data_IF_817930002284
#
_entry.id   IF_817930002284
#
_cell.length_a   1.000
_cell.length_b   1.000
_cell.length_c   1.000
_cell.angle_alpha   90.00
_cell.angle_beta   90.00
_cell.angle_gamma   90.00
#
_symmetry.space_group_name_H-M   'P 1'
#
loop_
_entity.id
_entity.type
_entity.pdbx_description
1 polymer ?
#
# COMPACT_ATOMS: atom_id res chain seq x y z
N UNK A 1 8.84 -2.18 19.33
CA UNK A 1 7.96 -1.85 19.52
C UNK A 1 8.02 -0.68 20.84
N UNK A 2 9.63 -0.56 21.45
CA UNK A 2 10.02 -0.14 22.23
C UNK A 2 10.76 1.25 21.75
N UNK A 3 11.24 1.42 19.88
CA UNK A 3 11.03 2.52 19.31
C UNK A 3 9.56 3.52 18.98
N UNK A 4 9.41 2.90 18.43
CA UNK A 4 7.28 3.42 18.11
C UNK A 4 6.80 3.74 20.11
N UNK A 5 6.91 3.65 20.75
CA UNK A 5 6.47 3.73 21.76
C UNK A 5 7.51 5.03 22.29
N UNK A 6 8.75 5.58 22.22
CA UNK A 6 9.75 6.28 22.37
C UNK A 6 9.05 7.27 21.20
N UNK A 7 9.20 6.97 19.67
CA UNK A 7 8.78 8.36 19.01
C UNK A 7 7.35 8.55 19.15
N UNK A 8 5.92 7.66 19.36
CA UNK A 8 4.58 8.76 19.49
C UNK A 8 4.97 9.52 21.16
N UNK A 9 5.65 9.26 21.74
CA UNK A 9 5.83 9.81 23.33
C UNK A 9 6.59 11.06 22.56
N UNK A 10 7.44 11.37 21.93
CA UNK A 10 8.11 12.51 21.55
C UNK A 10 7.27 13.40 20.68
N UNK A 11 6.65 12.85 19.44
CA UNK A 11 5.20 13.28 19.01
C UNK A 11 4.33 14.26 19.82
N UNK A 12 4.22 13.82 21.10
CA UNK A 12 3.49 14.52 22.28
C UNK A 12 4.05 15.76 22.88
N UNK A 13 5.40 16.03 22.54
CA UNK A 13 5.93 16.83 23.56
C UNK A 13 5.93 18.23 22.74
N UNK A 14 5.76 19.36 23.43
CA UNK A 14 6.08 20.74 23.24
C UNK A 14 6.80 21.06 22.50
N UNK A 15 7.06 22.02 21.37
CA UNK A 15 8.87 22.14 20.78
C UNK A 15 9.38 23.24 21.52
N UNK A 16 10.73 23.23 21.88
CA UNK A 16 10.96 24.69 22.57
C UNK A 16 11.06 25.89 21.69
N UNK A 17 10.52 25.64 20.25
CA UNK A 17 10.68 26.67 19.48
C UNK A 17 8.57 27.35 19.31
N UNK A 18 8.32 27.98 19.66
CA UNK A 18 6.85 28.51 20.26
C UNK A 18 5.99 28.27 19.09
N UNK A 19 6.84 28.25 17.65
CA UNK A 19 5.83 28.44 16.34
C UNK A 19 5.27 27.05 16.20
N UNK A 20 5.13 25.65 17.08
CA UNK A 20 4.88 24.14 16.69
C UNK A 20 3.93 23.70 18.02
N UNK A 21 2.83 23.43 17.29
CA UNK A 21 2.08 22.65 18.05
C UNK A 21 2.37 21.09 18.45
N UNK A 22 2.31 20.18 19.45
CA UNK A 22 2.62 19.14 18.95
C UNK A 22 1.32 18.56 17.97
N UNK A 23 1.86 17.65 17.34
CA UNK A 23 1.07 16.68 16.31
C UNK A 23 -0.10 16.10 17.37
N UNK A 24 0.03 15.43 18.45
CA UNK A 24 -0.65 14.64 18.93
C UNK A 24 -1.56 15.07 20.18
N UNK A 25 -2.74 15.77 20.14
CA UNK A 25 -3.02 15.80 21.94
C UNK A 25 -3.12 15.22 22.72
N UNK A 26 -2.57 16.27 23.99
CA UNK A 26 -2.49 15.11 25.14
C UNK A 26 -3.06 13.88 25.65
N UNK A 27 -4.87 14.41 25.29
CA UNK A 27 -5.47 13.61 26.27
C UNK A 27 -6.05 12.74 24.89
N UNK A 28 -5.39 12.09 23.56
CA UNK A 28 -5.42 11.56 22.93
C UNK A 28 -3.89 10.27 23.07
N UNK A 29 -4.54 9.15 23.89
CA UNK A 29 -3.38 8.13 24.28
C UNK A 29 -3.69 6.99 23.43
N UNK A 30 -2.21 5.74 23.25
CA UNK A 30 -2.27 4.75 23.07
C UNK A 30 -2.58 3.71 24.19
N UNK A 31 -3.87 2.84 24.00
CA UNK A 31 -4.26 1.70 24.73
C UNK A 31 -3.16 0.79 24.69
N UNK A 32 -2.93 -0.09 23.35
CA UNK A 32 -2.39 -1.01 22.91
C UNK A 32 -1.49 -0.92 21.75
N UNK A 33 -0.49 -1.75 21.76
CA UNK A 33 0.74 -1.24 20.63
C UNK A 33 0.72 -2.90 20.29
N UNK A 34 0.50 -3.48 19.17
CA UNK A 34 1.25 -4.91 18.68
C UNK A 34 1.87 -4.21 17.62
N UNK A 35 2.69 -5.32 17.07
CA UNK A 35 3.66 -5.28 15.65
C UNK A 35 3.49 -6.91 15.61
N UNK A 36 2.88 -6.92 14.43
CA UNK A 36 2.87 -8.28 13.72
C UNK A 36 3.14 -8.30 12.14
N UNK A 37 4.10 -9.13 11.62
CA UNK A 37 4.22 -8.72 9.97
C UNK A 37 4.65 -7.65 10.07
N UNK A 38 5.46 -6.57 10.28
CA UNK A 38 5.21 -5.41 9.93
C UNK A 38 4.70 -4.43 10.11
N UNK A 39 3.51 -4.71 10.50
CA UNK A 39 2.53 -3.77 10.66
C UNK A 39 2.41 -3.79 12.78
N UNK A 40 2.90 -2.22 12.28
CA UNK A 40 2.03 -1.67 13.55
C UNK A 40 0.78 -1.91 14.00
N UNK A 41 -0.17 -1.96 15.06
CA UNK A 41 -1.14 -2.29 15.26
C UNK A 41 -1.38 -1.26 16.76
N UNK A 42 -1.90 -0.12 16.70
CA UNK A 42 -2.35 0.87 17.48
C UNK A 42 -3.41 0.89 17.45
N UNK A 43 -4.10 1.12 18.87
CA UNK A 43 -5.60 1.28 19.59
C UNK A 43 -5.42 2.80 20.42
N UNK A 44 -6.56 3.55 19.92
CA UNK A 44 -6.37 4.98 20.57
C UNK A 44 -7.35 4.57 21.95
N UNK A 45 -7.35 5.51 22.61
CA UNK A 45 -8.70 5.82 23.26
C UNK A 45 -9.62 6.69 22.68
N UNK A 46 -10.85 7.01 23.30
CA UNK A 46 -12.11 7.24 21.99
C UNK A 46 -11.99 9.02 21.84
N UNK A 47 -10.82 9.91 22.35
CA UNK A 47 -10.39 10.82 22.25
C UNK A 47 -9.61 11.42 20.75
N UNK A 48 -9.22 10.28 20.41
CA UNK A 48 -8.90 10.01 18.87
C UNK A 48 -10.19 10.65 17.79
N UNK A 49 -11.11 10.27 18.57
CA UNK A 49 -12.71 10.00 17.40
C UNK A 49 -12.89 11.79 17.82
N UNK A 50 -12.26 12.64 18.58
CA UNK A 50 -13.33 13.60 18.96
C UNK A 50 -12.28 14.68 18.61
N UNK A 51 -11.00 14.58 17.73
CA UNK A 51 -10.18 15.62 16.51
C UNK A 51 -11.51 16.08 15.31
N UNK A 52 -11.12 17.40 15.07
CA UNK A 52 -11.88 17.27 14.00
C UNK A 52 -10.89 17.01 12.65
N UNK A 53 -11.65 16.91 11.70
CA UNK A 53 -11.17 16.10 10.39
C UNK A 53 -9.59 16.33 10.13
N UNK A 54 -9.31 17.87 10.19
CA UNK A 54 -7.71 18.53 9.49
C UNK A 54 -7.30 17.98 10.90
N UNK A 55 -7.49 17.88 12.38
CA UNK A 55 -6.76 17.64 13.31
C UNK A 55 -6.23 16.37 13.32
N UNK A 56 -7.34 15.27 12.95
CA UNK A 56 -7.13 13.96 12.80
C UNK A 56 -6.02 13.66 11.71
N UNK A 57 -6.21 14.30 10.50
CA UNK A 57 -5.32 13.87 9.39
C UNK A 57 -3.93 14.54 9.34
N UNK A 58 -3.76 15.40 9.74
CA UNK A 58 -2.37 15.69 10.43
C UNK A 58 -1.79 14.86 11.67
N UNK A 59 -2.40 14.39 12.43
CA UNK A 59 -2.45 13.39 13.44
C UNK A 59 -2.08 12.00 13.12
N UNK A 60 -2.32 11.68 12.36
CA UNK A 60 -2.41 10.36 11.61
C UNK A 60 -1.07 10.30 10.44
N UNK A 61 -0.88 11.89 9.66
CA UNK A 61 -0.11 11.79 8.72
C UNK A 61 1.04 11.55 9.56
N UNK A 62 1.37 12.68 11.07
CA UNK A 62 2.64 12.56 11.66
C UNK A 62 3.12 10.96 12.16
N UNK A 63 2.04 10.45 12.79
CA UNK A 63 2.31 8.99 13.41
C UNK A 63 2.92 8.24 12.22
N UNK A 64 1.86 7.57 10.77
CA UNK A 64 2.52 7.46 10.29
C UNK A 64 3.67 7.45 9.76
N UNK A 65 4.28 8.82 9.18
CA UNK A 65 5.41 9.22 8.54
C UNK A 65 6.24 9.04 9.56
N UNK A 66 6.58 8.94 10.82
CA UNK A 66 8.03 9.01 11.77
C UNK A 66 7.53 7.58 12.09
N UNK A 67 6.76 6.70 12.01
CA UNK A 67 6.34 5.31 12.60
C UNK A 67 7.21 4.14 11.93
N UNK A 68 6.70 4.21 10.24
CA UNK A 68 7.47 3.60 8.72
C UNK A 68 8.69 3.77 8.89
N UNK A 69 9.26 4.92 9.57
CA UNK A 69 10.74 5.12 9.28
C UNK A 69 11.68 4.34 10.29
N UNK A 70 10.91 3.67 11.04
CA UNK A 70 11.49 2.65 12.32
C UNK A 70 11.85 1.30 11.60
N UNK A 71 12.95 0.63 11.66
CA UNK A 71 13.33 -0.49 11.27
C UNK A 71 12.07 -2.18 11.59
N UNK A 72 11.88 -2.54 10.72
CA UNK A 72 10.51 -3.81 10.97
C UNK A 72 9.53 -2.99 11.31
N UNK A 73 8.67 -1.94 10.79
CA UNK A 73 7.27 -0.75 10.45
C UNK A 73 7.44 -1.08 9.13
N UNK A 74 6.37 -1.47 8.48
CA UNK A 74 6.28 -1.21 7.30
C UNK A 74 5.02 -0.26 7.03
N UNK A 75 3.94 -0.81 7.73
CA UNK A 75 2.97 0.10 7.69
C UNK A 75 2.57 0.23 9.08
N UNK A 76 0.77 0.45 9.49
CA UNK A 76 0.61 1.35 10.73
C UNK A 76 -0.95 1.13 10.16
N UNK A 77 -1.51 0.48 11.72
CA UNK A 77 -2.58 0.25 11.45
C UNK A 77 -3.58 0.73 12.82
N UNK A 78 -4.79 1.88 12.57
CA UNK A 78 -4.91 2.31 13.80
C UNK A 78 -6.65 1.92 14.22
N UNK A 79 -6.37 1.78 15.34
CA UNK A 79 -7.89 1.45 15.77
C UNK A 79 -8.21 2.20 17.06
N UNK A 80 -9.66 2.37 17.31
CA UNK A 80 -10.32 3.55 18.46
C UNK A 80 -11.13 2.94 19.10
N UNK A 81 -10.88 2.36 20.70
CA UNK A 81 -11.68 1.65 21.34
C UNK A 81 -11.74 0.42 21.12
N UNK A 82 -10.83 -0.62 20.15
CA UNK A 82 -11.17 -1.71 19.36
C UNK A 82 -11.45 -2.17 18.08
N UNK A 83 -12.28 -0.66 17.65
CA UNK A 83 -12.50 -0.36 16.05
C UNK A 83 -11.97 0.00 15.22
N UNK A 84 -12.04 -0.35 14.29
CA UNK A 84 -11.00 0.21 12.64
C UNK A 84 -11.27 1.37 12.53
N UNK A 85 -10.28 2.66 12.31
CA UNK A 85 -10.61 3.54 12.16
C UNK A 85 -10.90 3.62 10.77
N UNK A 86 -12.41 4.37 9.87
CA UNK A 86 -12.93 4.51 8.73
C UNK A 86 -12.66 5.97 7.98
N UNK A 87 -12.99 6.29 6.93
CA UNK A 87 -12.84 7.44 6.49
C UNK A 87 -14.04 8.13 6.74
N UNK A 88 -14.49 9.19 6.14
CA UNK A 88 -15.82 9.72 6.00
C UNK A 88 -16.73 9.24 5.37
N UNK A 89 -16.81 8.25 4.62
CA UNK A 89 -17.74 7.43 3.97
C UNK A 89 -18.05 5.90 4.59
N UNK A 90 -17.39 5.72 5.75
CA UNK A 90 -17.28 4.34 6.48
C UNK A 90 -16.56 3.57 6.23
N UNK A 91 -15.74 3.46 5.20
CA UNK A 91 -14.54 2.30 4.84
C UNK A 91 -13.47 2.66 5.62
N UNK A 92 -12.96 1.51 6.02
CA UNK A 92 -12.17 0.80 6.68
C UNK A 92 -10.65 1.85 5.99
N UNK A 93 -9.97 2.34 7.23
CA UNK A 93 -8.22 3.06 6.25
C UNK A 93 -7.64 1.93 5.77
N UNK A 94 -7.64 0.91 6.68
CA UNK A 94 -6.64 -0.34 6.92
C UNK A 94 -5.28 0.09 7.02
N UNK A 95 -4.02 -0.14 5.94
CA UNK A 95 -2.97 -0.28 6.13
C UNK A 95 -2.30 1.25 5.66
N UNK A 96 -1.95 1.70 6.80
CA UNK A 96 -1.71 3.37 6.37
C UNK A 96 0.04 3.41 6.28
N UNK A 97 0.63 3.70 4.70
CA UNK A 97 1.84 4.01 4.66
C UNK A 97 2.67 5.47 4.53
N UNK A 98 3.46 5.94 4.18
CA UNK A 98 4.20 7.42 3.62
C UNK A 98 3.84 7.65 2.66
N UNK A 99 3.27 6.85 1.71
CA UNK A 99 2.51 7.61 0.76
C UNK A 99 1.10 7.37 0.39
N UNK A 100 0.18 7.54 1.50
CA UNK A 100 -0.93 7.52 1.48
C UNK A 100 -0.95 9.45 2.71
N UNK A 101 -0.07 10.20 2.34
CA UNK A 101 0.39 11.23 3.00
C UNK A 101 1.16 12.08 1.75
N UNK A 102 0.95 11.75 0.71
CA UNK A 102 1.84 12.36 -0.20
C UNK A 102 1.78 13.90 -0.33
N UNK A 103 2.55 14.90 0.14
CA UNK A 103 2.18 16.73 0.34
C UNK A 103 1.74 16.89 -1.41
N UNK A 104 1.14 17.46 -1.96
CA UNK A 104 1.11 17.95 -2.98
C UNK A 104 1.57 19.52 -3.34
N UNK A 105 2.40 20.15 -3.01
CA UNK A 105 2.77 20.93 -3.10
C UNK A 105 1.63 22.50 -3.99
N UNK A 106 0.37 22.89 -3.68
CA UNK A 106 -0.23 23.52 -4.31
C UNK A 106 -1.26 22.77 -5.16
N UNK A 107 -1.49 21.53 -4.75
CA UNK A 107 -2.98 21.17 -4.97
C UNK A 107 -4.41 21.11 -3.71
N UNK A 108 -5.04 21.26 -3.72
CA UNK A 108 -6.82 21.18 -3.06
C UNK A 108 -7.15 19.88 -2.96
N UNK A 109 -7.43 19.63 -1.46
CA UNK A 109 -7.78 18.12 -0.41
C UNK A 109 -8.54 17.35 -1.17
N UNK A 110 -9.32 18.21 -2.43
CA UNK A 110 -10.28 17.42 -3.57
C UNK A 110 -9.56 17.05 -4.93
N UNK A 111 -8.50 17.30 -5.23
CA UNK A 111 -8.21 17.19 -6.74
C UNK A 111 -8.06 15.70 -7.53
N UNK A 112 -8.89 15.24 -7.86
CA UNK A 112 -9.37 13.89 -8.21
C UNK A 112 -8.53 14.33 -9.93
N UNK A 113 -8.25 13.07 -10.21
CA UNK A 113 -7.69 13.30 -11.58
C UNK A 113 -7.97 11.87 -12.23
N UNK A 114 -7.70 12.08 -13.50
CA UNK A 114 -8.14 11.35 -14.27
C UNK A 114 -7.06 10.79 -15.39
N UNK A 115 -7.00 9.22 -15.41
CA UNK A 115 -5.96 8.62 -15.93
C UNK A 115 -5.97 7.47 -17.02
N UNK A 116 -5.47 7.43 -17.97
CA UNK A 116 -5.15 5.56 -18.41
C UNK A 116 -3.99 4.64 -17.94
N UNK A 117 -4.41 3.80 -17.45
CA UNK A 117 -3.52 2.79 -16.53
C UNK A 117 -4.08 1.47 -18.12
N UNK A 118 -2.51 1.07 -18.05
CA UNK A 118 -2.17 0.08 -19.00
C UNK A 118 -2.10 -1.58 -17.74
N UNK A 119 -3.04 -2.14 -17.88
CA UNK A 119 -2.92 -3.37 -16.55
C UNK A 119 -2.45 -4.94 -17.78
N UNK A 120 -2.11 -5.74 -17.03
CA UNK A 120 -1.91 -6.70 -17.30
C UNK A 120 -2.46 -7.98 -16.52
N UNK A 121 -3.67 -8.41 -17.15
CA UNK A 121 -4.61 -9.64 -16.05
C UNK A 121 -4.24 -11.19 -16.95
N UNK A 122 -4.65 -11.91 -16.04
CA UNK A 122 -4.61 -13.15 -16.95
C UNK A 122 -5.74 -13.25 -17.66
N UNK A 123 -5.23 -14.23 -19.22
CA UNK A 123 -6.51 -14.60 -19.72
C UNK A 123 -7.29 -15.94 -19.25
N UNK A 124 -8.56 -16.22 -19.79
CA UNK A 124 -9.42 -17.33 -19.27
C UNK A 124 -8.43 -18.18 -18.85
N UNK A 125 -7.45 -19.23 -19.64
CA UNK A 125 -6.83 -20.34 -19.11
C UNK A 125 -5.57 -20.57 -18.15
N UNK A 126 -5.99 -19.12 -17.54
CA UNK A 126 -4.72 -19.20 -16.39
C UNK A 126 -3.50 -18.91 -16.53
N UNK A 127 -2.38 -18.82 -18.08
CA UNK A 127 -1.38 -19.57 -18.41
C UNK A 127 -0.60 -18.01 -19.17
N UNK A 128 -1.23 -17.13 -19.80
CA UNK A 128 -1.10 -16.06 -20.29
C UNK A 128 -1.40 -15.05 -19.74
N UNK A 129 -0.74 -13.48 -20.08
CA UNK A 129 -1.25 -12.08 -20.12
C UNK A 129 -2.03 -11.10 -20.80
N UNK A 130 -3.58 -11.16 -20.92
CA UNK A 130 -4.08 -10.36 -21.75
C UNK A 130 -3.96 -8.71 -21.08
N UNK A 131 -3.62 -7.74 -22.04
CA UNK A 131 -3.41 -6.62 -21.97
C UNK A 131 -4.84 -5.58 -21.37
N UNK A 132 -5.23 -4.56 -20.81
CA UNK A 132 -6.46 -4.01 -20.66
C UNK A 132 -5.79 -2.64 -20.20
N UNK A 133 -6.19 -1.70 -21.10
CA UNK A 133 -6.49 -0.46 -20.60
C UNK A 133 -7.52 0.38 -20.25
N UNK A 134 -7.63 1.07 -19.10
CA UNK A 134 -8.84 1.75 -18.37
C UNK A 134 -8.65 2.98 -18.02
N UNK A 135 -9.53 3.60 -18.22
CA UNK A 135 -9.52 5.12 -17.82
C UNK A 135 -9.89 4.88 -15.95
N UNK A 136 -8.97 5.56 -15.57
CA UNK A 136 -9.26 5.86 -13.77
C UNK A 136 -9.35 6.84 -13.64
N UNK A 137 -10.24 7.51 -12.38
CA UNK A 137 -10.27 8.62 -11.93
C UNK A 137 -10.02 8.40 -10.64
N UNK A 138 -8.71 9.06 -10.04
CA UNK A 138 -8.15 8.47 -8.98
C UNK A 138 -7.93 10.09 -7.96
N UNK A 139 -7.61 9.82 -6.70
CA UNK A 139 -7.30 11.16 -5.68
C UNK A 139 -5.32 11.23 -6.40
N UNK A 140 -5.02 12.68 -6.84
CA UNK A 140 -3.98 12.90 -7.06
C UNK A 140 -2.56 12.70 -5.93
N UNK A 141 -2.92 12.35 -4.77
CA UNK A 141 -2.39 12.23 -3.58
C UNK A 141 -2.01 10.35 -3.68
N UNK A 142 -2.01 9.68 -4.29
CA UNK A 142 -2.09 8.64 -4.92
C UNK A 142 -0.66 8.15 -5.14
N UNK A 143 0.04 7.64 -5.39
CA UNK A 143 1.34 7.69 -6.18
C UNK A 143 0.80 6.15 -7.63
N UNK A 144 1.15 6.64 -8.48
CA UNK A 144 0.76 5.97 -9.84
C UNK A 144 0.62 4.46 -9.43
N UNK A 145 2.32 4.30 -8.89
CA UNK A 145 2.74 2.38 -8.86
C UNK A 145 1.64 1.95 -7.85
N UNK A 146 1.32 2.81 -6.60
CA UNK A 146 0.09 2.56 -5.90
C UNK A 146 -1.12 2.06 -6.05
N UNK A 147 -2.01 2.84 -7.21
CA UNK A 147 -2.86 2.92 -7.98
C UNK A 147 -3.00 1.62 -8.91
N UNK A 148 -2.03 1.35 -9.72
CA UNK A 148 -1.71 0.30 -10.35
C UNK A 148 -2.00 -1.13 -9.33
N UNK A 149 -1.26 -1.34 -8.37
CA UNK A 149 -1.43 -2.58 -7.44
C UNK A 149 -2.61 -2.62 -7.24
N UNK A 150 -3.08 -1.66 -6.38
CA UNK A 150 -4.72 -1.63 -6.04
C UNK A 150 -5.81 -2.21 -7.38
N UNK A 151 -5.69 -1.89 -8.63
CA UNK A 151 -6.37 -1.86 -9.45
C UNK A 151 -6.16 -3.64 -9.81
N UNK A 152 -5.05 -3.30 -9.85
CA UNK A 152 -4.25 -5.12 -9.87
C UNK A 152 -5.10 -6.26 -9.06
N UNK A 153 -4.95 -5.62 -7.79
CA UNK A 153 -5.64 -6.34 -6.72
C UNK A 153 -7.70 -6.91 -6.76
N UNK A 154 -7.97 -5.09 -7.32
CA UNK A 154 -9.35 -5.12 -7.25
C UNK A 154 -9.98 -6.37 -8.42
N UNK A 155 -9.26 -6.49 -9.62
CA UNK A 155 -9.23 -7.43 -10.39
C UNK A 155 -9.79 -6.89 -11.81
N UNK A 156 -9.54 -7.68 -12.65
CA UNK A 156 -10.12 -6.77 -14.13
C UNK A 156 -11.92 -6.53 -14.39
N UNK A 157 -12.31 -5.11 -14.96
CA UNK A 157 -13.55 -4.50 -15.15
C UNK A 157 -14.33 -5.77 -16.52
N UNK A 158 -13.37 -6.68 -16.81
CA UNK A 158 -14.29 -7.35 -18.07
C UNK A 158 -14.01 -8.94 -17.39
N UNK A 159 -15.01 -9.33 -18.36
CA UNK A 159 -14.96 -11.22 -18.23
C UNK A 159 -14.39 -11.81 -19.19
N UNK A 160 -13.67 -11.19 -19.84
CA UNK A 160 -12.44 -11.60 -20.43
C UNK A 160 -10.92 -11.75 -20.15
N UNK A 161 -10.79 -11.40 -19.00
CA UNK A 161 -10.01 -11.71 -17.99
C UNK A 161 -10.04 -11.98 -17.09
N UNK A 162 -9.20 -12.69 -15.85
CA UNK A 162 -9.06 -13.03 -14.63
C UNK A 162 -7.94 -12.44 -13.69
N UNK A 163 -8.81 -12.05 -12.07
CA UNK A 163 -8.08 -11.64 -11.49
C UNK A 163 -6.59 -12.13 -11.26
N UNK A 164 -5.49 -12.00 -11.20
CA UNK A 164 -3.97 -12.63 -11.01
C UNK A 164 -3.41 -12.50 -9.06
N UNK A 165 -4.03 -11.87 -8.88
CA UNK A 165 -3.87 -11.17 -7.22
C UNK A 165 -4.95 -12.06 -6.48
N UNK A 166 -4.96 -12.79 -5.27
CA UNK A 166 -5.81 -13.45 -4.31
C UNK A 166 -6.57 -12.22 -3.72
N UNK A 167 -7.70 -12.35 -4.02
CA UNK A 167 -8.68 -11.13 -3.02
C UNK A 167 -8.51 -11.33 -1.72
N UNK A 168 -7.91 -12.16 -0.84
CA UNK A 168 -7.77 -11.69 0.17
C UNK A 168 -6.27 -11.07 0.91
N UNK A 169 -5.47 -10.62 -0.19
CA UNK A 169 -4.27 -10.49 -0.32
C UNK A 169 -4.06 -8.94 0.27
N UNK A 170 -3.16 -8.12 1.36
CA UNK A 170 -2.99 -7.06 1.63
C UNK A 170 -2.10 -6.24 1.33
N UNK A 171 -2.25 -5.17 0.66
CA UNK A 171 -1.08 -4.12 0.41
C UNK A 171 -0.48 -3.65 1.72
N UNK A 172 0.56 -3.78 1.98
CA UNK A 172 1.15 -3.36 2.97
C UNK A 172 2.27 -2.01 2.64
N UNK A 173 2.52 -1.40 1.46
CA UNK A 173 3.20 -0.82 1.24
C UNK A 173 3.37 -0.82 -0.26
N UNK A 174 3.32 0.39 -1.03
CA UNK A 174 4.06 0.71 -2.17
C UNK A 174 5.84 1.76 -2.26
N UNK A 175 6.40 1.55 -2.61
CA UNK A 175 7.43 2.64 -2.65
C UNK A 175 8.02 2.80 -4.02
N UNK A 176 8.91 4.05 -4.32
CA UNK A 176 9.75 3.69 -5.32
C UNK A 176 11.12 4.14 -4.90
N UNK A 177 12.48 4.08 -5.24
CA UNK A 177 13.92 4.08 -5.10
C UNK A 177 14.55 3.77 -6.18
N UNK A 178 15.46 4.98 -6.72
CA UNK A 178 16.66 4.37 -7.84
C UNK A 178 15.91 3.80 -8.84
N UNK A 179 14.76 3.83 -9.45
CA UNK A 179 14.03 3.21 -10.06
C UNK A 179 13.52 1.99 -10.39
N UNK A 180 13.55 1.22 -9.07
CA UNK A 180 12.73 0.27 -8.53
C UNK A 180 11.74 0.38 -7.64
N UNK A 181 10.54 -0.21 -8.06
CA UNK A 181 8.93 -0.40 -7.09
C UNK A 181 9.29 -1.65 -6.25
N UNK A 182 9.24 -1.16 -4.86
CA UNK A 182 9.08 -2.07 -3.88
C UNK A 182 7.67 -2.22 -3.63
N UNK A 183 7.00 -3.40 -3.75
CA UNK A 183 5.68 -3.98 -3.16
C UNK A 183 5.75 -4.72 -1.74
N UNK A 184 5.35 -4.19 -1.09
CA UNK A 184 5.00 -5.33 -0.32
C UNK A 184 4.18 -5.61 0.54
N UNK A 185 3.36 -7.28 0.54
CA UNK A 185 1.89 -7.72 0.81
C UNK A 185 2.42 -8.57 1.66
N UNK A 186 1.12 -8.79 2.72
CA UNK A 186 0.91 -10.26 3.74
C UNK A 186 1.20 -11.24 2.48
N UNK A 187 1.14 -12.29 3.80
CA UNK A 187 1.84 -13.23 3.58
C UNK A 187 0.42 -14.41 2.78
N UNK A 188 -0.70 -13.56 2.50
CA UNK A 188 -1.95 -14.11 2.00
C UNK A 188 -1.43 -14.16 0.32
N UNK A 189 -0.78 -13.76 0.30
CA UNK A 189 -0.21 -13.06 -1.32
C UNK A 189 0.41 -14.55 -2.17
N UNK A 190 0.78 -15.09 -0.88
CA UNK A 190 1.86 -16.27 -1.03
C UNK A 190 0.46 -17.45 -2.11
N UNK A 191 -0.51 -17.66 -1.17
CA UNK A 191 -1.82 -18.56 -1.45
C UNK A 191 -1.90 -18.63 -3.05
N UNK A 192 -1.55 -17.62 -3.70
CA UNK A 192 -1.86 -17.81 -5.43
C UNK A 192 -3.57 -16.78 -5.28
N UNK A 193 -3.90 -16.91 -7.06
CA UNK A 193 -5.09 -16.64 -7.59
C UNK A 193 -5.54 -17.91 -7.75
N UNK A 194 -6.63 -18.49 -7.75
CA UNK A 194 -6.81 -19.86 -7.93
C UNK A 194 -6.61 -19.77 -9.75
N UNK A 195 -6.34 -20.97 -10.30
CA UNK A 195 -6.22 -21.41 -11.49
C UNK A 195 -5.74 -20.78 -12.23
N UNK A 196 -4.59 -19.79 -12.01
CA UNK A 196 -3.46 -19.31 -12.29
C UNK A 196 -2.37 -19.43 -12.22
N UNK A 197 -1.19 -19.91 -13.14
CA UNK A 197 0.06 -19.64 -13.00
C UNK A 197 0.85 -18.65 -12.16
N UNK A 198 1.68 -19.55 -11.07
CA UNK A 198 2.36 -18.45 -10.27
C UNK A 198 3.27 -16.91 -11.14
N UNK A 199 3.66 -17.28 -12.61
CA UNK A 199 4.47 -16.77 -13.49
C UNK A 199 3.54 -15.54 -14.04
N UNK A 200 2.48 -15.90 -14.45
CA UNK A 200 1.61 -15.28 -14.79
C UNK A 200 1.29 -14.57 -13.50
N UNK A 201 0.82 -14.21 -12.54
CA UNK A 201 0.64 -13.54 -11.02
C UNK A 201 1.96 -12.34 -10.92
N UNK A 202 3.30 -13.03 -11.10
CA UNK A 202 4.34 -12.39 -10.95
C UNK A 202 4.22 -10.95 -12.03
N UNK A 203 4.26 -11.45 -13.54
CA UNK A 203 4.89 -10.82 -14.51
C UNK A 203 3.28 -9.49 -14.84
N UNK A 204 1.80 -10.22 -14.46
CA UNK A 204 0.84 -9.03 -14.07
C UNK A 204 1.37 -7.88 -13.30
N UNK A 205 1.89 -8.17 -12.14
CA UNK A 205 2.56 -7.15 -11.40
C UNK A 205 3.55 -6.49 -11.96
N UNK A 206 4.27 -7.16 -12.75
CA UNK A 206 5.86 -6.30 -12.98
C UNK A 206 5.60 -5.55 -14.12
N UNK A 207 5.08 -6.24 -15.08
CA UNK A 207 4.63 -5.68 -16.54
C UNK A 207 4.06 -4.41 -16.35
N UNK A 208 3.24 -4.67 -15.41
CA UNK A 208 1.57 -3.27 -15.75
C UNK A 208 2.91 -2.44 -14.52
N UNK A 209 3.23 -2.89 -13.98
CA UNK A 209 4.12 -1.12 -12.96
C UNK A 209 5.12 -0.89 -14.11
N UNK A 210 6.05 -1.94 -14.49
CA UNK A 210 6.90 -0.81 -15.80
C UNK A 210 6.56 -0.66 -16.93
N UNK A 211 5.73 -0.99 -17.45
CA UNK A 211 4.90 -0.54 -18.33
C UNK A 211 4.16 0.75 -18.15
N UNK A 212 3.39 1.04 -17.29
CA UNK A 212 2.49 1.93 -16.72
C UNK A 212 3.00 3.02 -16.18
N UNK A 213 4.26 3.42 -15.27
CA UNK A 213 5.07 4.16 -14.84
C UNK A 213 6.36 4.01 -15.18
N UNK A 214 7.58 4.86 -14.52
CA UNK A 214 9.18 4.99 -15.07
C UNK A 214 9.96 3.74 -14.47
N UNK A 215 9.44 2.87 -13.45
CA UNK A 215 9.90 1.94 -13.18
C UNK A 215 10.82 0.68 -14.07
N UNK A 216 11.99 0.27 -13.89
CA UNK A 216 12.88 -0.84 -14.19
C UNK A 216 12.60 -1.86 -13.85
N UNK A 217 12.74 -2.21 -12.27
CA UNK A 217 12.37 -3.31 -11.58
C UNK A 217 11.46 -3.15 -10.69
N UNK A 218 10.69 -4.34 -10.09
CA UNK A 218 10.21 -4.33 -9.45
C UNK A 218 10.15 -5.18 -8.28
N UNK A 219 10.61 -5.23 -6.73
CA UNK A 219 10.93 -5.55 -5.85
C UNK A 219 9.96 -6.23 -5.16
N UNK A 220 9.40 -7.67 -5.21
CA UNK A 220 8.28 -7.64 -3.90
C UNK A 220 8.70 -8.39 -3.13
N UNK A 221 8.27 -7.87 -1.93
CA UNK A 221 8.10 -8.72 -0.75
C UNK A 221 7.35 -9.05 0.29
N UNK A 222 7.10 -10.15 0.90
CA UNK A 222 6.08 -10.88 2.18
C UNK A 222 6.16 -9.92 3.35
N UNK A 223 5.59 -9.29 4.52
CA UNK A 223 5.43 -8.82 5.26
C UNK A 223 7.01 -8.06 5.56
N UNK A 224 7.76 -7.69 4.38
CA UNK A 224 9.22 -7.18 4.33
C UNK A 224 10.20 -8.15 4.03
N UNK A 225 9.73 -9.19 4.23
CA UNK A 225 11.36 -10.35 3.58
C UNK A 225 10.99 -10.40 1.74
N UNK A 226 11.62 -10.64 1.50
CA UNK A 226 12.09 -10.92 -0.12
C UNK A 226 13.18 -12.17 -0.24
N UNK A 227 13.77 -12.50 0.15
CA UNK A 227 14.31 -13.78 0.18
C UNK A 227 13.29 -14.68 -0.18
N UNK A 228 12.02 -15.00 -0.41
CA UNK A 228 10.89 -15.99 -0.48
C UNK A 228 10.61 -16.20 -2.01
N UNK A 229 9.90 -17.87 -1.69
CA UNK A 229 10.13 -18.51 -3.38
C UNK A 229 7.55 -17.82 -3.31
N UNK A 230 7.22 -17.15 -4.55
CA UNK A 230 6.30 -17.43 -4.65
C UNK A 230 5.43 -18.76 -4.99
N UNK A 231 4.41 -19.32 -4.18
CA UNK A 231 4.05 -20.81 -4.65
C UNK A 231 5.14 -21.43 -4.99
N UNK A 232 6.49 -21.71 -4.26
CA UNK A 232 7.75 -22.37 -4.31
C UNK A 232 8.49 -22.52 -5.99
N UNK A 233 7.52 -21.79 -6.99
CA UNK A 233 8.01 -21.52 -8.13
C UNK A 233 8.41 -20.53 -8.33
N UNK A 234 8.47 -19.35 -8.39
CA UNK A 234 9.38 -17.91 -8.24
C UNK A 234 10.04 -17.30 -7.38
N UNK A 235 11.06 -17.21 -7.82
CA UNK A 235 12.35 -16.25 -6.39
C UNK A 235 12.10 -14.86 -6.59
N UNK A 236 11.74 -14.50 -5.62
CA UNK A 236 11.18 -13.05 -5.09
C UNK A 236 12.62 -12.51 -4.69
N UNK A 237 13.48 -13.03 -4.42
CA UNK A 237 15.26 -12.40 -3.69
C UNK A 237 15.76 -11.48 -4.74
N UNK A 238 15.43 -11.11 -5.31
CA UNK A 238 15.90 -9.97 -6.82
C UNK A 238 14.92 -9.41 -7.34
N UNK A 239 14.62 -8.18 -7.44
CA UNK A 239 14.26 -6.88 -8.28
C UNK A 239 13.77 -7.77 -10.22
N UNK A 240 13.11 -7.86 -10.58
CA UNK A 240 12.36 -8.35 -11.35
C UNK A 240 12.13 -7.06 -12.64
N UNK A 241 12.68 -7.94 -13.65
CA UNK A 241 12.16 -7.04 -14.62
C UNK A 241 11.49 -7.50 -15.63
N UNK A 242 10.57 -6.35 -16.45
CA UNK A 242 9.04 -6.84 -17.44
C UNK A 242 10.18 -8.71 -18.21
N UNK A 243 8.88 -8.59 -18.41
CA UNK A 243 8.93 -9.89 -18.89
C UNK A 243 7.17 -10.11 -20.33
N UNK A 244 7.51 -9.22 -21.26
CA UNK A 244 6.58 -9.70 -22.15
C UNK A 244 6.35 -10.76 -22.64
N UNK A 245 7.25 -11.73 -22.70
CA UNK A 245 6.85 -13.26 -23.34
C UNK A 245 6.09 -14.05 -22.82
N UNK A 246 5.20 -13.25 -21.55
CA UNK A 246 4.05 -14.11 -20.70
C UNK A 246 2.54 -13.73 -21.28
N UNK A 247 2.91 -12.44 -21.89
CA UNK A 247 1.42 -11.54 -22.75
C UNK A 247 1.26 -12.94 -23.93
N UNK A 248 -0.07 -12.73 -24.32
CA UNK A 248 -0.97 -13.60 -24.95
C UNK A 248 -0.51 -13.35 -27.02
N UNK A 249 -0.37 -13.57 -27.65
CA UNK A 249 -0.31 -13.70 -28.68
C UNK A 249 -1.38 -12.97 -29.77
N UNK A 250 -1.18 -11.53 -29.72
CA UNK A 250 -2.66 -10.81 -30.56
C UNK A 250 -2.72 -11.81 -31.89
N UNK A 251 -3.53 -12.24 -31.82
CA UNK A 251 -3.88 -13.19 -33.46
C UNK A 251 -4.50 -12.16 -34.22
#
# INVERSE_FOLDING_TARGET
LKAAKAMIKELKKPSEEIEYTPPIPKDVKVKRYELEGGILYLDFNAKYKQMDTVEETLVRAALVKSLVRIEGINSVWIKVEGADLTDSSGQVLGYLNEDDFVQSEGASPSSYQTGTLTLYFSNEAGDALVEQTMEVRYNSNISREKLIVEKLMKGPETSAAKATINPDTNLLSVTTKDGICYVNFDKTFLKGAYDVKPQVTIYSLVNSLTQGTGVRKVQISINGENDVKYMQTVDLSQPLEADLGWNEEKK
#
